data_IF_411008348720
#
_entry.id   IF_411008348720
#
_cell.length_a   1.000
_cell.length_b   1.000
_cell.length_c   1.000
_cell.angle_alpha   90.00
_cell.angle_beta   90.00
_cell.angle_gamma   90.00
#
_symmetry.space_group_name_H-M   'P 1'
#
loop_
_entity.id
_entity.type
_entity.pdbx_description
1 polymer ?
#
# COMPACT_ATOMS: atom_id res chain seq x y z
N UNK A 1 5.83 -25.49 -19.46
CA UNK A 1 6.94 -24.57 -20.35
C UNK A 1 6.58 -23.30 -20.63
N UNK A 2 5.13 -23.23 -21.55
CA UNK A 2 4.50 -22.53 -21.77
C UNK A 2 3.92 -21.48 -20.86
N UNK A 3 3.04 -22.61 -20.17
CA UNK A 3 2.48 -22.18 -19.14
C UNK A 3 2.66 -21.53 -18.05
N UNK A 4 3.81 -22.09 -17.37
CA UNK A 4 4.92 -21.27 -16.83
C UNK A 4 5.39 -20.11 -16.72
N UNK A 5 5.94 -19.65 -18.41
CA UNK A 5 6.46 -18.51 -18.20
C UNK A 5 5.15 -17.35 -18.35
N UNK A 6 3.89 -18.27 -19.43
CA UNK A 6 2.86 -16.98 -19.37
C UNK A 6 2.35 -16.35 -17.79
N UNK A 7 2.40 -17.50 -16.75
CA UNK A 7 2.50 -16.96 -15.26
C UNK A 7 3.38 -16.07 -14.52
N UNK A 8 4.45 -16.28 -15.05
CA UNK A 8 5.58 -15.22 -14.91
C UNK A 8 5.49 -14.14 -15.37
N UNK A 9 5.33 -13.83 -16.60
CA UNK A 9 5.00 -12.51 -17.65
C UNK A 9 3.93 -11.94 -17.03
N UNK A 10 2.53 -12.13 -16.54
CA UNK A 10 1.33 -11.99 -16.13
C UNK A 10 1.50 -11.42 -14.87
N UNK A 11 2.67 -11.99 -13.81
CA UNK A 11 2.96 -11.08 -12.41
C UNK A 11 3.76 -9.89 -13.00
N UNK A 12 4.32 -9.90 -13.64
CA UNK A 12 5.19 -8.49 -13.67
C UNK A 12 4.16 -7.39 -14.45
N UNK A 13 3.71 -5.83 -13.01
CA UNK A 13 3.10 -5.23 -13.55
C UNK A 13 3.65 -4.44 -14.58
N UNK A 14 2.42 -3.91 -15.19
CA UNK A 14 3.29 -3.13 -16.16
C UNK A 14 4.02 -2.15 -15.95
N UNK A 15 3.48 -1.21 -15.26
CA UNK A 15 3.93 0.11 -15.06
C UNK A 15 4.49 0.16 -13.76
N UNK A 16 5.38 1.04 -13.07
CA UNK A 16 5.70 1.74 -11.62
C UNK A 16 4.78 2.35 -11.26
N UNK A 17 3.87 2.56 -11.79
CA UNK A 17 2.03 3.50 -10.96
C UNK A 17 1.46 2.30 -9.68
N UNK A 18 1.60 1.27 -9.81
CA UNK A 18 1.34 0.26 -8.63
C UNK A 18 2.04 0.60 -7.60
N UNK A 19 3.48 0.58 -7.65
CA UNK A 19 4.55 0.67 -6.38
C UNK A 19 4.29 2.05 -5.86
N UNK A 20 4.21 3.06 -6.68
CA UNK A 20 4.17 4.78 -6.93
C UNK A 20 3.01 4.95 -5.77
N UNK A 21 1.79 4.13 -5.71
CA UNK A 21 0.59 4.10 -5.70
C UNK A 21 1.12 3.78 -3.95
N UNK A 22 1.44 2.74 -3.49
CA UNK A 22 1.57 1.83 -2.37
C UNK A 22 2.75 2.47 -1.52
N UNK A 23 3.67 3.33 -2.49
CA UNK A 23 4.43 4.33 -1.49
C UNK A 23 3.79 5.71 -0.64
N UNK A 24 2.72 6.20 -2.06
CA UNK A 24 1.90 7.00 -1.08
C UNK A 24 0.83 7.29 -0.77
N UNK A 25 0.54 5.78 -0.34
CA UNK A 25 0.13 5.37 1.18
C UNK A 25 0.48 5.14 2.25
N UNK A 26 1.72 4.95 1.69
CA UNK A 26 2.66 4.70 3.46
C UNK A 26 3.33 6.37 3.17
N UNK A 27 3.14 7.70 2.93
CA UNK A 27 3.59 8.78 2.70
C UNK A 27 3.75 9.66 4.33
N UNK A 28 2.53 8.78 5.28
CA UNK A 28 2.80 9.13 6.83
C UNK A 28 3.89 9.04 7.08
N UNK A 29 4.37 7.63 7.15
CA UNK A 29 5.53 7.36 7.82
C UNK A 29 6.87 7.27 7.42
N UNK A 30 7.31 7.65 5.82
CA UNK A 30 8.17 8.18 5.65
C UNK A 30 8.71 9.80 5.15
N UNK A 31 7.83 10.05 5.21
CA UNK A 31 7.59 12.13 4.53
C UNK A 31 7.37 12.50 5.49
N UNK A 32 6.41 12.40 6.79
CA UNK A 32 6.16 13.55 7.67
C UNK A 32 7.12 13.32 9.05
N UNK A 33 7.12 14.68 9.47
CA UNK A 33 8.76 14.51 10.73
C UNK A 33 7.85 13.91 11.40
N UNK A 34 6.90 14.03 12.04
CA UNK A 34 6.44 13.66 13.61
C UNK A 34 6.37 12.01 13.45
N UNK A 35 6.20 11.56 12.24
CA UNK A 35 5.87 10.21 11.96
C UNK A 35 6.67 9.36 11.31
N UNK A 36 7.74 9.71 10.99
CA UNK A 36 8.69 9.62 10.20
C UNK A 36 9.23 8.10 10.91
N UNK A 37 9.66 7.15 10.57
CA UNK A 37 10.32 5.73 11.13
C UNK A 37 11.61 5.59 10.44
N UNK A 38 12.55 4.81 11.37
CA UNK A 38 13.70 4.97 10.33
C UNK A 38 13.84 3.95 9.21
N UNK A 39 14.45 3.91 8.30
CA UNK A 39 14.55 3.35 6.56
C UNK A 39 14.37 1.84 7.01
N UNK A 40 14.68 1.45 7.63
CA UNK A 40 14.59 0.19 7.44
C UNK A 40 13.31 -0.54 8.40
N UNK A 41 12.64 0.02 9.15
CA UNK A 41 10.90 0.04 9.79
C UNK A 41 10.14 -0.22 8.19
N UNK A 42 10.28 0.95 7.49
CA UNK A 42 9.36 1.34 6.66
C UNK A 42 9.81 0.32 5.60
N UNK A 43 11.35 0.05 5.38
CA UNK A 43 10.84 -1.06 4.59
C UNK A 43 10.19 -2.62 5.32
N UNK A 44 10.18 -3.37 6.33
CA UNK A 44 9.59 -3.64 6.80
C UNK A 44 8.48 -4.08 6.79
N UNK A 45 7.76 -2.54 7.11
CA UNK A 45 6.06 -2.16 6.93
C UNK A 45 5.51 -2.12 5.79
N UNK A 46 6.55 -1.62 4.53
CA UNK A 46 5.82 -1.89 3.64
C UNK A 46 5.80 -3.50 2.85
N UNK A 47 7.03 -4.25 3.22
CA UNK A 47 7.01 -5.78 2.34
C UNK A 47 5.79 -6.07 3.07
N UNK A 48 5.52 -6.28 4.50
CA UNK A 48 4.50 -6.60 5.20
C UNK A 48 2.74 -6.43 4.37
N UNK A 49 3.12 -4.89 4.39
CA UNK A 49 1.38 -4.90 3.66
C UNK A 49 1.21 -5.30 2.33
N UNK A 50 2.17 -5.49 1.59
CA UNK A 50 2.19 -5.62 0.37
C UNK A 50 2.24 -6.97 0.13
N UNK A 51 2.08 -8.07 1.26
CA UNK A 51 2.41 -9.44 1.12
C UNK A 51 1.43 -9.96 1.85
N UNK A 52 0.90 -9.02 2.80
CA UNK A 52 -0.42 -9.88 3.37
C UNK A 52 -1.38 -10.27 3.04
N UNK A 53 -1.48 -10.28 1.86
CA UNK A 53 -2.56 -10.81 1.23
C UNK A 53 -2.04 -12.22 0.54
N UNK A 54 -0.64 -12.45 0.42
CA UNK A 54 -0.19 -13.72 -0.17
C UNK A 54 0.13 -14.74 0.89
N UNK A 55 -0.01 -14.18 2.17
CA UNK A 55 0.55 -15.23 3.71
C UNK A 55 -1.16 -15.10 4.39
N UNK A 56 -2.37 -14.74 4.12
CA UNK A 56 -3.15 -14.64 4.71
C UNK A 56 -4.32 -15.77 4.01
N UNK A 57 -4.64 -16.90 4.60
CA UNK A 57 -5.15 -18.04 4.48
C UNK A 57 -6.85 -17.74 4.76
N UNK A 58 -7.40 -16.22 4.96
CA UNK A 58 -8.56 -16.14 4.97
C UNK A 58 -9.08 -15.45 3.71
N UNK A 59 -10.26 -14.99 3.23
CA UNK A 59 -10.37 -14.83 1.87
C UNK A 59 -10.70 -13.41 1.60
N UNK A 60 -10.04 -12.56 0.70
CA UNK A 60 -9.39 -11.47 0.55
C UNK A 60 -10.57 -10.32 1.04
N UNK A 61 -11.03 -9.83 1.88
CA UNK A 61 -11.95 -8.57 2.08
C UNK A 61 -11.14 -7.60 0.83
N UNK A 62 -11.79 -7.26 -0.05
CA UNK A 62 -11.32 -6.20 -1.07
C UNK A 62 -11.77 -4.91 -0.22
N UNK A 63 -12.83 -4.60 0.51
CA UNK A 63 -13.24 -3.67 0.74
C UNK A 63 -12.29 -2.70 2.02
N UNK A 64 -11.75 -3.87 3.04
CA UNK A 64 -10.72 -3.43 4.16
C UNK A 64 -9.71 -2.36 3.67
N UNK A 65 -8.96 -3.33 2.28
CA UNK A 65 -7.88 -2.98 1.64
C UNK A 65 -7.77 -1.65 1.07
N UNK A 66 -9.11 -1.10 0.60
CA UNK A 66 -8.99 0.14 -0.03
C UNK A 66 -9.76 1.19 1.17
N UNK A 67 -9.95 0.70 2.65
CA UNK A 67 -9.98 1.71 3.35
C UNK A 67 -8.80 2.55 3.83
N UNK A 68 -8.23 3.43 2.75
CA UNK A 68 -6.85 3.82 3.62
C UNK A 68 -7.87 5.49 3.94
N UNK A 69 -7.58 6.06 5.47
CA UNK A 69 -8.51 7.14 5.92
C UNK A 69 -7.82 8.30 5.40
N UNK A 70 -7.80 8.33 3.87
CA UNK A 70 -7.48 9.68 3.53
C UNK A 70 -8.39 10.49 3.32
N UNK A 71 -9.84 9.74 3.16
CA UNK A 71 -11.00 10.59 3.35
C UNK A 71 -11.92 11.45 4.50
N UNK A 72 -11.20 10.74 6.02
CA UNK A 72 -12.11 10.84 6.80
C UNK A 72 -11.15 12.29 7.07
N UNK A 73 -9.32 11.65 7.47
CA UNK A 73 -8.87 12.90 7.90
C UNK A 73 -8.71 14.00 6.92
N UNK A 74 -8.88 14.49 5.53
CA UNK A 74 -9.23 15.28 4.73
C UNK A 74 -10.56 16.10 4.71
N UNK A 75 -12.00 14.85 4.97
CA UNK A 75 -13.31 16.07 5.48
C UNK A 75 -12.58 16.56 7.17
N UNK A 76 -12.35 16.05 8.02
CA UNK A 76 -12.07 16.65 9.24
C UNK A 76 -11.11 18.32 9.19
N UNK A 77 -9.88 18.26 8.19
CA UNK A 77 -9.57 19.11 8.19
C UNK A 77 -10.59 20.46 6.98
N UNK A 78 -11.41 19.95 5.81
CA UNK A 78 -11.75 20.77 5.26
C UNK A 78 -13.34 21.24 6.38
N UNK A 79 -13.38 20.50 7.34
CA UNK A 79 -14.25 20.86 8.07
C UNK A 79 -14.21 22.09 9.27
N UNK A 80 -12.74 21.78 9.49
CA UNK A 80 -12.21 22.49 10.50
C UNK A 80 -11.56 24.27 10.09
N UNK A 81 -11.69 24.59 8.50
CA UNK A 81 -11.40 25.46 7.66
C UNK A 81 -12.97 26.25 7.57
N UNK A 82 -13.53 25.69 7.95
CA UNK A 82 -14.77 26.53 7.50
C UNK A 82 -15.52 27.06 9.16
#
# INVERSE_FOLDING_TARGET
>A
MAWEIARLVIAIPPSSAASERAWGIMDFIHSKKRNRLAVDKVYMLAYIYVNHLAVSTEGVDWARLHSYPKRQEALEREAMEQ
#
